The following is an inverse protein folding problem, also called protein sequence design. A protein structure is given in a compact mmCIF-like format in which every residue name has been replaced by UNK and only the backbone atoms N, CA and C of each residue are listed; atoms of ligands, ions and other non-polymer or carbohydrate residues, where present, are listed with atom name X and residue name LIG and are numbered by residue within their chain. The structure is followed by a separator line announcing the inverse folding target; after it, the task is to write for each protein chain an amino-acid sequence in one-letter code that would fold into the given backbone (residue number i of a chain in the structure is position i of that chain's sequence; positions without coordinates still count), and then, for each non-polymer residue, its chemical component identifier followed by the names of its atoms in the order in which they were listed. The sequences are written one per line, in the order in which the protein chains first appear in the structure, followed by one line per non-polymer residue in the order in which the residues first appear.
data_IF_783785864156
#
_entry.id   IF_783785864156
#
_cell.length_a   1.000
_cell.length_b   1.000
_cell.length_c   1.000
_cell.angle_alpha   90.00
_cell.angle_beta   90.00
_cell.angle_gamma   90.00
#
_symmetry.space_group_name_H-M   'P 1'
#
loop_
_entity.id
_entity.type
_entity.pdbx_description
1 polymer ?
#
# COMPACT_ATOMS: atom_id res chain seq x y z
N UNK A 1 -59.03 31.15 -5.11
CA UNK A 1 -58.86 30.44 -6.90
C UNK A 1 -57.48 29.69 -6.56
N UNK A 2 -56.45 28.67 -5.93
CA UNK A 2 -56.31 27.99 -6.75
C UNK A 2 -55.27 28.58 -7.87
N UNK A 3 -53.82 27.84 -7.32
CA UNK A 3 -52.95 26.94 -7.93
C UNK A 3 -51.84 26.01 -7.15
N UNK A 4 -52.57 25.14 -7.35
CA UNK A 4 -51.60 23.49 -6.54
C UNK A 4 -50.30 23.39 -7.64
N UNK A 5 -49.39 22.90 -7.08
CA UNK A 5 -48.34 21.96 -8.00
C UNK A 5 -47.52 21.96 -9.25
N UNK A 6 -46.06 22.20 -8.74
CA UNK A 6 -45.84 21.78 -9.90
C UNK A 6 -43.89 22.07 -9.96
N UNK A 7 -43.53 20.40 -9.85
CA UNK A 7 -42.44 20.05 -9.70
C UNK A 7 -40.82 20.02 -9.24
N UNK A 8 -40.48 19.50 -8.38
CA UNK A 8 -38.84 19.12 -7.89
C UNK A 8 -37.98 19.24 -8.74
N UNK A 9 -36.88 19.89 -9.15
CA UNK A 9 -35.70 19.27 -9.43
C UNK A 9 -34.63 19.86 -8.66
N UNK A 10 -33.84 18.59 -8.26
CA UNK A 10 -32.71 18.35 -7.86
C UNK A 10 -31.79 19.14 -7.96
N UNK A 11 -31.08 19.79 -6.91
CA UNK A 11 -29.54 20.00 -7.14
C UNK A 11 -28.61 20.30 -5.97
N UNK A 12 -28.38 18.79 -5.58
CA UNK A 12 -27.54 17.92 -4.44
C UNK A 12 -26.60 17.90 -5.51
N UNK A 13 -25.78 18.96 -5.38
CA UNK A 13 -24.51 19.31 -5.45
C UNK A 13 -23.57 18.60 -4.59
N UNK A 14 -23.87 17.07 -4.46
CA UNK A 14 -22.76 16.52 -3.95
C UNK A 14 -21.35 16.99 -4.40
N UNK A 15 -20.58 18.01 -3.81
CA UNK A 15 -19.26 17.92 -3.53
C UNK A 15 -18.61 16.23 -3.42
N UNK A 16 -18.56 16.41 -4.19
CA UNK A 16 -17.06 15.75 -4.66
C UNK A 16 -16.01 16.18 -4.03
N UNK A 17 -15.81 16.30 -2.94
CA UNK A 17 -14.44 16.87 -2.26
C UNK A 17 -14.13 15.16 -2.02
N UNK A 18 -13.64 15.03 -3.34
CA UNK A 18 -12.38 13.52 -3.39
C UNK A 18 -11.70 14.64 -2.15
N UNK A 19 -11.42 13.86 -1.16
CA UNK A 19 -10.44 13.94 0.30
C UNK A 19 -9.61 13.44 -0.36
N UNK A 20 -8.47 13.92 -1.33
CA UNK A 20 -7.31 13.36 -1.52
C UNK A 20 -6.36 13.54 -0.20
N UNK A 21 -5.72 12.74 0.12
CA UNK A 21 -5.33 12.14 1.31
C UNK A 21 -4.54 12.72 1.75
N UNK A 22 -4.58 13.83 2.38
CA UNK A 22 -3.47 15.13 2.61
C UNK A 22 -2.53 14.47 3.53
N UNK A 23 -2.46 13.80 4.12
CA UNK A 23 -1.14 13.21 5.16
C UNK A 23 -0.43 11.91 4.91
N UNK A 24 -0.16 11.13 4.08
CA UNK A 24 0.45 10.50 3.47
C UNK A 24 2.15 10.50 4.52
N UNK A 25 2.12 9.76 5.51
CA UNK A 25 2.90 9.54 6.39
C UNK A 25 4.43 8.90 5.55
N UNK A 26 5.28 9.73 5.47
CA UNK A 26 6.65 8.90 4.75
C UNK A 26 6.40 8.71 3.05
N UNK A 27 5.34 9.89 2.70
CA UNK A 27 5.12 10.23 0.93
C UNK A 27 6.30 9.68 0.13
N UNK A 28 7.35 10.18 0.25
CA UNK A 28 8.47 10.51 -0.27
C UNK A 28 9.33 8.68 -0.08
N UNK A 29 9.35 8.17 0.33
CA UNK A 29 9.97 6.57 1.11
C UNK A 29 8.94 6.21 0.32
N UNK A 30 7.98 6.33 0.22
CA UNK A 30 6.53 4.87 -0.08
C UNK A 30 6.53 5.45 -2.28
N UNK A 31 6.49 6.92 -2.27
CA UNK A 31 6.48 6.63 -3.91
C UNK A 31 7.84 6.04 -4.32
N UNK A 32 8.99 5.96 -3.65
CA UNK A 32 10.18 5.61 -4.33
C UNK A 32 9.83 3.82 -4.18
N UNK A 33 9.24 3.30 -3.42
CA UNK A 33 9.11 2.06 -2.84
C UNK A 33 8.22 1.06 -3.88
N UNK A 34 6.79 2.21 -4.38
CA UNK A 34 5.93 2.05 -5.68
C UNK A 34 6.80 1.72 -6.81
N UNK A 35 7.27 3.37 -7.02
CA UNK A 35 8.38 2.94 -8.24
C UNK A 35 9.42 1.53 -8.59
N UNK A 36 9.80 1.15 -7.22
CA UNK A 36 11.02 -0.13 -7.30
C UNK A 36 9.97 -1.18 -7.46
N UNK A 37 8.86 -1.30 -6.79
CA UNK A 37 8.23 -2.68 -6.68
C UNK A 37 7.02 -2.68 -7.46
N UNK A 38 6.68 -1.83 -8.97
CA UNK A 38 6.07 -1.89 -9.65
C UNK A 38 5.30 -2.87 -9.92
N UNK A 39 5.88 -3.94 -10.24
CA UNK A 39 5.53 -5.50 -10.73
C UNK A 39 5.92 -6.47 -9.13
N UNK A 40 5.38 -5.75 -8.13
CA UNK A 40 5.27 -6.63 -6.63
C UNK A 40 4.38 -5.88 -5.87
N UNK A 41 4.66 -6.41 -4.54
CA UNK A 41 4.07 -6.03 -3.63
C UNK A 41 4.84 -5.00 -2.10
N UNK A 42 3.49 -4.50 -1.42
CA UNK A 42 4.58 -3.48 -0.69
C UNK A 42 3.13 -3.36 0.60
N UNK A 43 4.36 -3.93 1.88
CA UNK A 43 2.98 -4.23 3.12
C UNK A 43 3.39 -3.21 4.23
N UNK A 44 2.65 -2.55 5.07
CA UNK A 44 2.84 -1.47 5.91
C UNK A 44 3.00 -2.51 7.09
N UNK A 45 4.04 -3.16 7.65
CA UNK A 45 4.15 -3.36 9.09
C UNK A 45 4.84 -3.06 10.10
N UNK A 46 4.28 -3.48 11.49
CA UNK A 46 5.10 -3.05 12.67
C UNK A 46 6.35 -4.02 13.17
N UNK A 47 7.50 -3.59 13.35
CA UNK A 47 8.30 -4.08 13.72
C UNK A 47 9.14 -3.17 15.39
N UNK A 48 9.03 -3.73 16.49
CA UNK A 48 9.52 -3.08 17.59
C UNK A 48 8.56 -1.62 17.85
N UNK A 49 7.52 -2.23 17.53
CA UNK A 49 6.64 -0.47 17.70
C UNK A 49 6.91 0.51 16.55
N UNK A 50 7.46 0.42 16.13
CA UNK A 50 7.88 1.03 14.66
C UNK A 50 7.03 0.84 13.07
N UNK A 51 6.81 1.73 12.44
CA UNK A 51 6.13 1.41 11.71
C UNK A 51 7.65 0.81 9.94
N UNK A 52 7.45 -0.17 9.29
CA UNK A 52 8.38 -0.76 8.60
C UNK A 52 7.55 -1.25 7.45
N UNK A 53 8.59 -0.92 6.14
CA UNK A 53 7.69 -1.19 5.10
C UNK A 53 8.33 -3.23 4.89
N UNK A 54 7.36 -4.03 4.27
CA UNK A 54 8.20 -5.33 3.63
C UNK A 54 7.92 -4.98 2.16
N UNK A 55 8.67 -5.45 1.16
CA UNK A 55 8.40 -4.86 -0.20
C UNK A 55 8.96 -6.50 -0.76
N UNK A 56 8.31 -7.06 -2.04
CA UNK A 56 9.10 -7.73 -2.50
C UNK A 56 8.00 -7.77 -4.37
N UNK A 57 9.17 -8.37 -5.15
CA UNK A 57 8.94 -8.74 -6.43
C UNK A 57 7.63 -9.54 -6.79
N UNK A 58 7.34 -9.12 -7.69
CA UNK A 58 5.81 -10.66 -8.08
C UNK A 58 6.77 -12.03 -9.09
N UNK A 59 7.58 -12.36 -8.03
CA UNK A 59 8.52 -13.83 -8.85
C UNK A 59 8.72 -15.06 -7.14
N UNK A 60 8.71 -15.95 -7.80
CA UNK A 60 8.70 -16.78 -6.77
C UNK A 60 10.45 -16.88 -5.55
N UNK A 61 11.23 -16.96 -6.43
CA UNK A 61 12.37 -16.76 -6.28
C UNK A 61 12.95 -15.71 -5.32
N UNK A 62 12.38 -14.09 -5.95
CA UNK A 62 12.85 -13.07 -5.77
C UNK A 62 13.29 -12.17 -3.97
N UNK A 63 12.63 -12.88 -3.74
CA UNK A 63 12.66 -12.54 -1.50
C UNK A 63 12.01 -11.18 -1.91
N UNK A 64 12.43 -10.96 -0.12
CA UNK A 64 11.99 -9.05 0.05
C UNK A 64 12.74 -8.66 0.76
N UNK A 65 12.70 -7.50 0.72
CA UNK A 65 13.66 -6.75 1.60
C UNK A 65 12.52 -5.57 2.19
N UNK A 66 13.54 -5.38 3.73
CA UNK A 66 12.54 -4.63 4.80
C UNK A 66 13.26 -3.43 4.42
N UNK A 67 12.30 -2.61 5.21
CA UNK A 67 12.56 -1.45 4.87
C UNK A 67 12.01 -0.26 6.23
N UNK A 68 12.85 0.49 6.78
CA UNK A 68 12.53 1.51 7.87
C UNK A 68 11.49 2.48 6.82
N UNK A 69 10.96 3.88 7.53
CA UNK A 69 10.49 5.07 7.51
C UNK A 69 11.20 5.65 6.36
N UNK A 70 12.76 5.70 6.33
CA UNK A 70 13.46 6.88 5.64
C UNK A 70 13.90 5.91 4.17
N UNK A 71 13.42 4.29 4.48
CA UNK A 71 13.21 3.67 3.03
C UNK A 71 14.69 3.13 3.07
N UNK A 72 15.58 3.25 4.47
CA UNK A 72 16.51 2.30 4.24
C UNK A 72 16.53 1.03 4.56
N UNK A 73 17.57 0.33 3.95
CA UNK A 73 16.87 -1.58 4.23
C UNK A 73 17.33 -1.52 5.55
N UNK A 74 16.90 -2.56 6.12
CA UNK A 74 17.22 -3.27 7.42
C UNK A 74 16.65 -4.93 7.54
N UNK A 75 16.56 -5.55 6.32
CA UNK A 75 16.31 -6.69 6.49
C UNK A 75 16.21 -7.06 5.08
N UNK A 76 16.99 -8.17 4.89
CA UNK A 76 16.78 -9.00 3.83
C UNK A 76 15.85 -10.41 3.63
N UNK A 77 15.19 -10.62 3.63
CA UNK A 77 14.10 -11.96 3.19
C UNK A 77 14.24 -12.71 2.17
N UNK A 78 15.18 -13.63 1.97
CA UNK A 78 15.23 -14.80 0.57
C UNK A 78 15.41 -15.80 1.28
N UNK A 79 14.00 -15.79 1.33
CA UNK A 79 14.00 -17.72 2.18
C UNK A 79 14.07 -18.81 0.82
N UNK A 80 14.83 -18.59 -0.49
CA UNK A 80 15.34 -19.50 -1.28
C UNK A 80 16.48 -20.03 -1.29
N UNK A 81 17.52 -18.89 -0.63
CA UNK A 81 18.97 -19.05 -0.73
C UNK A 81 19.94 -18.25 0.45
N UNK A 82 20.40 -18.73 1.77
CA UNK A 82 21.70 -18.01 2.49
C UNK A 82 20.70 -18.37 3.95
N UNK A 83 21.33 -17.01 4.60
CA UNK A 83 20.31 -16.68 5.69
C UNK A 83 19.61 -15.44 5.93
N UNK A 84 18.67 -15.83 6.24
CA UNK A 84 17.55 -15.27 6.68
C UNK A 84 17.53 -13.87 7.89
N UNK A 85 17.57 -12.19 7.57
CA UNK A 85 17.59 -11.87 8.74
C UNK A 85 16.43 -12.31 9.83
N UNK A 86 16.83 -12.13 10.57
CA UNK A 86 15.38 -12.53 11.91
C UNK A 86 14.08 -11.64 11.66
N UNK A 87 14.53 -10.36 11.60
CA UNK A 87 13.42 -9.40 11.37
C UNK A 87 12.19 -9.81 10.33
N UNK A 88 12.79 -10.46 9.50
CA UNK A 88 11.56 -11.33 8.78
C UNK A 88 10.83 -12.31 9.12
N UNK A 89 11.12 -12.64 10.33
CA UNK A 89 9.82 -13.27 10.79
C UNK A 89 9.34 -12.65 12.55
N UNK A 90 9.88 -11.56 12.55
CA UNK A 90 9.21 -10.44 13.90
C UNK A 90 8.61 -9.88 13.55
N UNK A 91 8.23 -9.44 12.00
CA UNK A 91 7.19 -8.40 11.79
C UNK A 91 5.62 -8.70 12.00
N UNK A 92 5.08 -7.63 12.47
CA UNK A 92 3.75 -7.42 13.37
C UNK A 92 2.72 -6.63 12.41
N UNK A 93 1.07 -7.15 12.57
CA UNK A 93 0.29 -6.38 11.49
C UNK A 93 0.80 -5.28 10.50
N UNK A 94 1.25 -6.91 9.48
CA UNK A 94 1.18 -6.49 8.46
C UNK A 94 -0.28 -6.63 7.48
N UNK A 95 -0.22 -5.26 6.85
CA UNK A 95 -1.51 -5.03 6.00
C UNK A 95 -0.61 -4.33 4.48
N UNK A 96 -1.50 -5.28 3.13
CA UNK A 96 -1.00 -4.92 1.86
C UNK A 96 -1.00 -3.66 1.63
N UNK A 97 -0.50 -2.81 1.15
CA UNK A 97 -1.30 -1.32 0.43
C UNK A 97 -0.25 -0.98 -0.67
N UNK A 98 0.24 -1.72 -1.53
CA UNK A 98 0.31 -2.00 -3.13
C UNK A 98 0.24 -3.46 -3.11
N UNK A 99 -0.18 -4.68 -4.87
CA UNK A 99 0.20 -5.63 -5.11
C UNK A 99 -0.57 -5.47 -6.66
N UNK A 100 0.62 -5.38 -7.26
CA UNK A 100 0.17 -5.49 -9.18
C UNK A 100 -0.99 -6.25 -9.03
N UNK A 101 -2.23 -6.33 -10.28
CA UNK A 101 -2.37 -7.11 -10.54
C UNK A 101 -1.98 -8.43 -11.57
N UNK A 102 -3.02 -8.94 -11.46
CA UNK A 102 -2.87 -10.31 -12.22
C UNK A 102 -1.30 -10.81 -11.67
N UNK A 103 -1.20 -10.78 -10.55
CA UNK A 103 0.44 -11.23 -9.40
C UNK A 103 0.08 -13.18 -9.27
N UNK A 104 1.21 -13.34 -9.08
CA UNK A 104 1.44 -14.66 -9.14
C UNK A 104 1.02 -15.56 -7.94
N UNK A 105 0.54 -14.93 -6.83
CA UNK A 105 -0.09 -14.81 -6.09
C UNK A 105 -1.56 -15.16 -6.25
N UNK A 106 -2.26 -15.21 -7.54
CA UNK A 106 -3.80 -14.94 -7.33
C UNK A 106 -4.77 -14.55 -6.56
N UNK A 107 -4.01 -12.75 -6.21
CA UNK A 107 -4.73 -12.67 -5.10
C UNK A 107 -5.14 -10.96 -5.82
N UNK A 108 -6.51 -9.95 -5.04
CA UNK A 108 -6.78 -9.13 -5.88
C UNK A 108 -5.36 -7.71 -5.80
N UNK A 109 -5.62 -7.21 -7.17
CA UNK A 109 -4.72 -5.97 -6.70
C UNK A 109 -5.06 -4.98 -5.91
N UNK A 110 -4.11 -4.09 -5.51
CA UNK A 110 -4.05 -3.57 -4.25
C UNK A 110 -3.24 -2.11 -4.87
N UNK A 111 -3.92 -0.65 -4.54
CA UNK A 111 -3.61 0.72 -4.68
C UNK A 111 -3.70 1.39 -3.48
N UNK A 112 -3.61 1.38 -2.10
CA UNK A 112 -4.52 2.32 -0.93
C UNK A 112 -4.16 3.85 -1.52
N UNK A 113 -2.38 4.04 -1.74
CA UNK A 113 -2.24 5.69 -1.82
C UNK A 113 -2.55 5.93 -3.32
N UNK A 114 -3.04 5.59 -4.27
CA UNK A 114 -2.92 5.82 -5.63
C UNK A 114 -1.60 6.38 -6.08
N UNK A 115 -0.31 5.82 -5.98
CA UNK A 115 0.44 6.29 -6.44
C UNK A 115 1.30 5.24 -7.96
#
# INVERSE_FOLDING_TARGET
MKYLIGAAIMLSALVMASCEEDNIRNKDTLKRLYKTYKNGTISECTYEGQLVYSAGYNAYDAGGSIYNERGSVIGSCNFGWGSVDSICSELQHCKVIYRVANNIWGQPAVNKYGF
#
